data_IF_269629757434
#
_entry.id   IF_269629757434
#
_cell.length_a   1.000
_cell.length_b   1.000
_cell.length_c   1.000
_cell.angle_alpha   90.00
_cell.angle_beta   90.00
_cell.angle_gamma   90.00
#
_symmetry.space_group_name_H-M   'P 1'
#
loop_
_entity.id
_entity.type
_entity.pdbx_description
1 polymer ?
#
# COMPACT_ATOMS: atom_id res chain seq x y z
N UNK A 1 -18.17 17.32 20.23
CA UNK A 1 -17.63 15.98 19.42
C UNK A 1 -18.11 16.49 18.42
N UNK A 2 -17.09 16.34 17.48
CA UNK A 2 -17.60 16.38 16.22
C UNK A 2 -17.55 15.21 15.94
N UNK A 3 -18.24 14.07 15.10
CA UNK A 3 -18.45 12.85 14.56
C UNK A 3 -17.36 13.09 14.04
N UNK A 4 -16.72 11.87 13.62
CA UNK A 4 -15.45 11.25 13.28
C UNK A 4 -16.24 10.88 11.84
N UNK A 5 -16.42 12.00 10.88
CA UNK A 5 -17.12 11.26 9.49
C UNK A 5 -16.16 10.27 8.71
N UNK A 6 -17.30 8.88 8.60
CA UNK A 6 -16.15 7.33 8.20
C UNK A 6 -15.73 7.73 6.96
N UNK A 7 -14.89 7.73 6.64
CA UNK A 7 -14.16 7.61 5.13
C UNK A 7 -14.23 5.63 4.58
N UNK A 8 -15.45 5.18 3.88
CA UNK A 8 -15.12 4.16 3.91
C UNK A 8 -14.37 3.02 3.43
N UNK A 9 -13.63 4.67 2.55
CA UNK A 9 -12.39 3.87 1.59
C UNK A 9 -11.18 3.47 2.68
N UNK A 10 -11.02 4.50 3.62
CA UNK A 10 -10.10 3.98 4.91
C UNK A 10 -10.56 2.73 5.48
N UNK A 11 -12.08 2.35 6.04
CA UNK A 11 -12.45 1.39 6.51
C UNK A 11 -12.24 0.11 6.12
N UNK A 12 -12.41 0.19 4.64
CA UNK A 12 -12.70 -1.16 3.80
C UNK A 12 -10.98 -2.08 3.69
N UNK A 13 -10.06 -1.08 4.15
CA UNK A 13 -8.97 -2.15 4.10
C UNK A 13 -7.97 -2.11 5.70
N UNK A 14 -8.01 -3.18 6.17
CA UNK A 14 -7.46 -3.31 7.43
C UNK A 14 -5.82 -2.90 7.41
N UNK A 15 -5.24 -2.66 8.35
CA UNK A 15 -3.99 -2.63 8.69
C UNK A 15 -3.40 -3.02 9.37
N UNK A 16 -2.21 -3.47 8.88
CA UNK A 16 -0.84 -4.29 10.18
C UNK A 16 0.35 -3.94 10.39
N UNK A 17 1.20 -3.33 11.11
CA UNK A 17 2.72 -2.89 11.31
C UNK A 17 3.05 -3.76 11.89
N UNK A 18 4.08 -4.70 11.96
CA UNK A 18 5.17 -5.54 12.66
C UNK A 18 6.65 -4.27 12.55
N UNK A 19 6.99 -4.57 13.69
CA UNK A 19 8.51 -3.77 13.70
C UNK A 19 9.62 -4.55 14.79
N UNK A 20 10.34 -4.64 14.38
CA UNK A 20 11.44 -5.14 14.61
C UNK A 20 13.09 -4.34 14.15
N UNK A 21 13.82 -3.93 15.86
CA UNK A 21 14.61 -3.41 15.33
C UNK A 21 15.74 -4.13 15.63
N UNK A 22 17.02 -3.85 14.33
CA UNK A 22 18.08 -4.59 13.68
C UNK A 22 18.94 -3.83 13.62
N UNK A 23 20.58 -3.93 14.38
CA UNK A 23 21.34 -3.33 14.21
C UNK A 23 22.78 -4.19 13.28
N UNK A 24 22.65 -5.18 12.34
CA UNK A 24 23.73 -5.01 11.98
C UNK A 24 25.32 -3.89 11.18
N UNK A 25 25.79 -4.85 11.83
CA UNK A 25 27.44 -3.76 11.70
C UNK A 25 27.32 -2.42 12.75
N UNK A 26 26.41 -2.81 13.73
CA UNK A 26 26.58 -1.75 14.51
C UNK A 26 25.79 -0.63 14.15
N UNK A 27 25.10 -0.63 13.00
CA UNK A 27 24.09 0.31 12.91
C UNK A 27 22.67 0.11 12.70
N UNK A 28 21.59 1.24 13.93
CA UNK A 28 20.49 1.06 13.73
C UNK A 28 19.34 0.97 12.25
N UNK A 29 18.74 -0.20 12.30
CA UNK A 29 17.92 -0.42 11.35
C UNK A 29 16.40 -0.90 11.99
N UNK A 30 15.68 -0.39 11.50
CA UNK A 30 14.04 -0.92 11.59
C UNK A 30 13.82 -1.88 10.29
N UNK A 31 13.51 -3.15 10.62
CA UNK A 31 12.68 -3.89 9.50
C UNK A 31 11.19 -3.53 9.99
N UNK A 32 10.44 -3.40 9.13
CA UNK A 32 8.79 -2.99 9.00
C UNK A 32 8.23 -4.03 8.34
N UNK A 33 7.15 -4.40 8.61
CA UNK A 33 6.12 -5.34 7.68
C UNK A 33 5.05 -4.38 7.68
N UNK A 34 4.56 -4.21 6.64
CA UNK A 34 3.36 -3.76 6.33
C UNK A 34 2.52 -4.50 5.57
N UNK A 35 1.28 -4.78 6.42
CA UNK A 35 0.31 -5.35 5.91
C UNK A 35 -1.11 -4.60 5.20
N UNK A 36 -1.90 -4.81 4.50
CA UNK A 36 -2.74 -4.17 3.46
C UNK A 36 -3.96 -5.64 3.37
N UNK A 37 -4.73 -5.44 3.83
CA UNK A 37 -6.16 -6.62 3.69
C UNK A 37 -7.06 -6.03 3.44
N UNK A 38 -7.62 -6.18 2.19
CA UNK A 38 -9.15 -5.81 1.66
C UNK A 38 -9.80 -7.24 1.02
N UNK A 39 -11.33 -6.80 0.76
CA UNK A 39 -12.14 -8.11 0.58
C UNK A 39 -12.72 -6.97 -1.31
N UNK A 40 -12.36 -7.91 -2.06
CA UNK A 40 -12.77 -7.49 -3.63
C UNK A 40 -14.13 -8.50 -3.94
N UNK A 41 -14.89 -8.00 -4.95
CA UNK A 41 -16.00 -8.29 -5.07
C UNK A 41 -15.77 -9.31 -6.39
N UNK A 42 -14.44 -10.04 -6.55
CA UNK A 42 -14.10 -10.53 -7.58
C UNK A 42 -13.51 -11.99 -7.42
N UNK A 43 -13.78 -13.04 -8.23
CA UNK A 43 -12.43 -14.25 -7.74
C UNK A 43 -11.32 -13.99 -7.79
N UNK A 44 -10.66 -14.68 -7.69
CA UNK A 44 -8.98 -14.62 -7.62
C UNK A 44 -8.62 -15.14 -9.08
N UNK A 45 -9.28 -15.83 -9.48
CA UNK A 45 -9.39 -16.28 -11.19
C UNK A 45 -9.56 -14.47 -11.99
N UNK A 46 -10.33 -13.89 -11.92
CA UNK A 46 -10.16 -12.59 -12.47
C UNK A 46 -9.96 -11.23 -11.58
N UNK A 47 -9.20 -11.20 -10.70
CA UNK A 47 -8.83 -11.11 -10.23
C UNK A 47 -7.25 -10.84 -10.34
N UNK A 48 -6.39 -12.11 -11.19
CA UNK A 48 -5.24 -12.27 -10.81
C UNK A 48 -4.64 -11.41 -12.26
N UNK A 49 -5.55 -11.32 -13.45
CA UNK A 49 -5.09 -10.69 -14.78
C UNK A 49 -4.96 -9.00 -14.25
N UNK A 50 -5.81 -8.88 -13.25
CA UNK A 50 -5.52 -7.08 -13.16
C UNK A 50 -4.28 -6.96 -12.64
N UNK A 51 -3.52 -7.90 -12.26
CA UNK A 51 -2.60 -7.42 -11.15
C UNK A 51 -1.16 -7.94 -11.54
N UNK A 52 -1.22 -8.84 -12.95
CA UNK A 52 -0.31 -9.92 -13.57
C UNK A 52 -0.18 -8.87 -14.88
N UNK A 53 -1.43 -8.83 -16.07
CA UNK A 53 -0.73 -8.73 -16.72
C UNK A 53 -0.70 -7.21 -17.46
N UNK A 54 0.58 -7.12 -18.23
CA UNK A 54 0.70 -5.57 -18.46
C UNK A 54 -0.79 -4.02 -18.79
N UNK A 55 -1.34 -4.85 -19.99
CA UNK A 55 -2.61 -4.24 -20.56
C UNK A 55 -3.66 -4.07 -19.38
N UNK A 56 -3.79 -4.80 -18.55
CA UNK A 56 -5.10 -4.51 -17.66
C UNK A 56 -3.86 -3.52 -16.47
N UNK A 57 -2.52 -3.72 -16.33
CA UNK A 57 -2.03 -2.64 -14.75
C UNK A 57 -2.43 -1.31 -15.21
N UNK A 58 -2.30 -1.41 -16.56
CA UNK A 58 -1.61 0.22 -17.48
C UNK A 58 -3.40 0.60 -17.13
N UNK A 59 -4.35 0.23 -16.76
CA UNK A 59 -5.55 0.73 -17.14
C UNK A 59 -6.16 1.10 -15.29
N UNK A 60 -5.41 1.10 -14.26
CA UNK A 60 -5.01 1.53 -12.84
C UNK A 60 -3.72 1.53 -12.27
N UNK A 61 -2.92 1.17 -12.73
CA UNK A 61 -1.98 1.43 -11.86
C UNK A 61 -0.74 2.07 -12.46
N UNK A 62 -0.70 1.92 -13.49
CA UNK A 62 0.04 2.55 -15.09
C UNK A 62 0.96 1.83 -15.36
N UNK A 63 1.80 1.88 -16.61
CA UNK A 63 2.40 1.37 -17.43
C UNK A 63 3.67 0.15 -16.55
N UNK A 64 3.16 -0.88 -16.97
CA UNK A 64 4.35 -2.16 -16.34
C UNK A 64 4.79 -3.07 -17.34
N UNK A 65 6.13 -3.09 -17.69
CA UNK A 65 6.91 -3.64 -18.24
C UNK A 65 8.06 -5.20 -17.95
N UNK A 66 7.53 -5.95 -18.74
CA UNK A 66 8.72 -7.26 -18.06
C UNK A 66 8.05 -8.61 -18.19
N UNK A 67 8.11 -9.54 -17.81
CA UNK A 67 7.83 -10.93 -17.94
C UNK A 67 7.93 -11.30 -16.19
N UNK A 68 6.21 -12.15 -16.17
CA UNK A 68 5.67 -12.72 -15.35
C UNK A 68 5.88 -13.66 -15.13
N UNK A 69 7.08 -14.39 -14.57
CA UNK A 69 8.03 -15.58 -14.54
C UNK A 69 9.11 -15.89 -13.49
N UNK A 70 9.26 -16.89 -12.75
CA UNK A 70 10.30 -16.64 -11.66
C UNK A 70 11.45 -15.93 -12.13
N UNK A 71 12.26 -15.33 -11.83
CA UNK A 71 13.48 -14.82 -12.50
C UNK A 71 12.97 -14.04 -13.50
N UNK A 72 11.68 -13.79 -13.86
CA UNK A 72 11.93 -12.64 -14.78
C UNK A 72 12.13 -11.23 -14.20
N UNK A 73 11.88 -10.37 -15.14
CA UNK A 73 12.45 -9.15 -14.23
C UNK A 73 11.09 -8.15 -14.99
N UNK A 74 10.74 -6.92 -14.07
CA UNK A 74 10.14 -5.84 -14.01
C UNK A 74 10.25 -4.16 -14.15
N UNK A 75 9.33 -3.63 -15.02
CA UNK A 75 9.83 -2.19 -14.34
C UNK A 75 8.84 -1.80 -14.31
N UNK A 76 8.16 -0.76 -13.13
CA UNK A 76 6.79 -0.26 -13.08
C UNK A 76 7.01 1.43 -12.89
N UNK A 77 5.72 1.95 -12.31
CA UNK A 77 6.05 3.48 -12.69
C UNK A 77 6.17 4.00 -11.49
N UNK A 78 7.28 5.10 -11.61
CA UNK A 78 7.55 5.95 -10.61
C UNK A 78 9.13 5.73 -10.41
N UNK A 79 9.55 4.99 -11.52
CA UNK A 79 11.44 4.37 -11.33
C UNK A 79 11.08 3.24 -10.41
N UNK A 80 10.10 2.24 -9.98
CA UNK A 80 10.80 1.24 -9.50
C UNK A 80 10.37 -0.01 -10.68
N UNK A 81 11.24 -0.87 -9.81
CA UNK A 81 11.51 -2.30 -10.86
C UNK A 81 11.27 -3.41 -9.75
N UNK A 82 11.98 -4.42 -10.45
CA UNK A 82 11.98 -5.90 -9.42
C UNK A 82 11.76 -7.08 -10.05
N UNK A 83 12.37 -8.04 -9.17
CA UNK A 83 12.55 -9.48 -9.66
C UNK A 83 10.93 -10.09 -9.28
N UNK A 84 10.88 -11.00 -10.09
CA UNK A 84 9.81 -12.25 -10.09
C UNK A 84 9.91 -13.60 -9.01
N UNK A 85 9.96 -13.29 -8.06
CA UNK A 85 10.17 -14.55 -7.02
C UNK A 85 9.38 -15.92 -7.17
N UNK A 86 8.23 -15.96 -7.20
CA UNK A 86 7.43 -17.01 -7.33
C UNK A 86 6.18 -16.59 -7.82
N UNK A 87 5.52 -17.19 -8.24
CA UNK A 87 4.08 -17.37 -9.44
C UNK A 87 3.14 -18.30 -9.12
N UNK A 88 2.04 -18.88 -8.15
CA UNK A 88 1.26 -19.24 -7.82
C UNK A 88 -0.32 -19.00 -7.92
N UNK A 89 -0.63 -19.37 -9.56
CA UNK A 89 -1.88 -18.23 -10.42
C UNK A 89 -2.89 -19.58 -10.06
N UNK A 90 -4.22 -18.81 -9.28
CA UNK A 90 -4.16 -16.88 -9.31
C UNK A 90 -3.83 -16.45 -7.81
N UNK A 91 -3.41 -17.55 -6.84
CA UNK A 91 -3.55 -17.05 -5.38
C UNK A 91 -2.19 -16.56 -4.80
N UNK A 92 -0.83 -16.00 -5.42
CA UNK A 92 0.51 -16.03 -5.01
C UNK A 92 0.92 -15.42 -5.88
N UNK A 93 1.39 -14.28 -5.69
CA UNK A 93 2.81 -13.32 -6.41
C UNK A 93 3.99 -12.87 -5.55
N UNK A 94 5.06 -13.28 -5.43
CA UNK A 94 6.10 -12.89 -4.38
C UNK A 94 7.39 -11.88 -5.44
N UNK A 95 7.63 -11.44 -5.08
CA UNK A 95 8.07 -10.11 -5.95
C UNK A 95 9.38 -9.84 -4.85
N UNK A 96 10.84 -9.55 -5.36
CA UNK A 96 11.98 -8.88 -4.76
C UNK A 96 11.40 -6.78 -5.40
N UNK A 97 10.63 -5.96 -4.83
CA UNK A 97 10.44 -4.91 -5.63
C UNK A 97 11.76 -4.10 -4.97
N UNK A 98 12.22 -3.27 -6.08
CA UNK A 98 13.31 -2.21 -6.01
C UNK A 98 12.83 -0.90 -6.28
N UNK A 99 13.10 0.23 -5.19
CA UNK A 99 12.70 1.25 -5.36
C UNK A 99 14.00 2.17 -4.74
N UNK A 100 14.26 3.31 -5.31
CA UNK A 100 15.30 3.88 -4.60
C UNK A 100 16.98 3.29 -4.22
N UNK A 101 17.30 2.24 -4.86
CA UNK A 101 18.41 1.29 -4.66
C UNK A 101 18.36 0.31 -3.25
N UNK A 102 16.96 0.23 -3.20
CA UNK A 102 16.79 -0.62 -2.10
C UNK A 102 15.56 -1.84 -2.72
N UNK A 103 16.13 -2.85 -2.00
CA UNK A 103 15.20 -4.67 -2.83
C UNK A 103 14.37 -4.77 -1.25
N UNK A 104 13.43 -4.87 -1.48
CA UNK A 104 12.16 -5.03 -0.69
C UNK A 104 11.36 -6.37 -0.88
N UNK A 105 11.33 -7.18 -0.32
CA UNK A 105 10.24 -8.64 -0.37
C UNK A 105 8.67 -7.98 -0.32
N UNK A 106 7.87 -8.00 -1.86
CA UNK A 106 6.69 -7.76 -1.62
C UNK A 106 5.85 -9.02 -2.33
N UNK A 107 4.96 -9.40 -1.30
CA UNK A 107 4.10 -10.40 -1.64
C UNK A 107 2.71 -10.50 -2.07
N UNK A 108 1.66 -10.11 -3.13
CA UNK A 108 0.40 -10.61 -3.34
C UNK A 108 -0.27 -11.95 -2.89
N UNK A 109 -1.09 -12.20 -2.08
CA UNK A 109 -2.19 -13.34 -1.68
C UNK A 109 -3.39 -12.58 -2.25
N UNK A 110 -4.08 -13.71 -2.93
CA UNK A 110 -5.31 -14.05 -3.25
C UNK A 110 -6.05 -14.88 -2.46
N UNK A 111 -6.94 -14.66 -1.39
CA UNK A 111 -7.85 -15.77 -0.86
C UNK A 111 -9.06 -16.07 -1.32
N UNK A 112 -9.78 -17.39 -1.91
CA UNK A 112 -11.19 -17.50 -2.18
C UNK A 112 -11.56 -17.27 -0.97
N UNK A 113 -13.06 -16.40 -1.17
CA UNK A 113 -14.32 -16.79 0.11
C UNK A 113 -15.18 -17.19 -0.34
N UNK A 114 -16.17 -18.01 0.44
CA UNK A 114 -16.85 -18.99 -0.07
C UNK A 114 -18.12 -18.08 -0.82
N UNK A 115 -18.23 -16.73 -0.57
CA UNK A 115 -19.64 -16.21 -1.46
C UNK A 115 -18.79 -15.35 -2.77
N UNK A 116 -17.76 -16.35 -2.99
CA UNK A 116 -17.07 -15.69 -4.46
C UNK A 116 -16.20 -14.70 -4.61
N UNK A 117 -16.09 -13.94 -3.39
CA UNK A 117 -15.10 -13.10 -3.36
C UNK A 117 -13.62 -13.08 -3.06
N UNK A 118 -12.93 -12.13 -2.96
CA UNK A 118 -11.14 -12.22 -2.61
C UNK A 118 -10.75 -11.39 -1.32
N UNK A 119 -10.38 -12.47 -0.40
CA UNK A 119 -9.50 -11.34 0.29
C UNK A 119 -8.08 -11.35 -0.14
N UNK A 120 -7.65 -10.07 -0.63
CA UNK A 120 -6.22 -9.81 -0.89
C UNK A 120 -5.90 -9.55 0.56
N UNK A 121 -4.78 -9.87 0.26
CA UNK A 121 -3.18 -9.22 1.53
C UNK A 121 -2.31 -8.88 0.46
N UNK A 122 -1.91 -7.62 0.89
CA UNK A 122 -0.56 -7.14 0.27
C UNK A 122 0.20 -7.21 2.00
N UNK A 123 1.59 -7.89 1.49
CA UNK A 123 3.00 -7.58 2.71
C UNK A 123 4.01 -7.13 1.89
N UNK A 124 4.64 -5.96 2.47
CA UNK A 124 5.91 -5.32 1.76
C UNK A 124 6.39 -5.29 3.58
N UNK A 125 7.76 -5.95 2.97
CA UNK A 125 8.88 -6.09 4.24
C UNK A 125 9.89 -5.05 3.57
N UNK A 126 10.31 -3.52 4.60
CA UNK A 126 10.91 -2.64 4.29
C UNK A 126 12.11 -2.97 5.70
N UNK A 127 13.52 -2.13 4.95
CA UNK A 127 14.54 -2.43 5.73
C UNK A 127 15.19 -0.81 6.00
N UNK A 128 14.70 -0.01 7.18
CA UNK A 128 15.23 1.16 6.77
C UNK A 128 16.13 1.69 8.04
N UNK A 129 17.30 3.00 8.04
CA UNK A 129 17.55 3.26 8.59
C UNK A 129 16.99 3.82 9.69
N UNK A 130 17.37 3.84 11.18
CA UNK A 130 16.29 3.97 12.22
C UNK A 130 16.08 5.36 12.55
N UNK A 131 16.66 6.42 11.56
CA UNK A 131 16.65 7.84 11.90
C UNK A 131 15.79 8.22 10.59
N UNK A 132 15.78 7.49 9.65
CA UNK A 132 14.49 7.94 8.58
C UNK A 132 13.06 7.29 8.97
N UNK A 133 13.26 6.04 9.34
CA UNK A 133 11.97 5.28 10.23
C UNK A 133 11.69 6.67 11.16
N UNK A 134 12.09 6.76 12.64
CA UNK A 134 11.82 8.23 13.22
C UNK A 134 11.46 9.34 12.50
N UNK A 135 11.56 9.99 11.33
CA UNK A 135 11.19 11.09 10.30
C UNK A 135 9.78 11.08 9.88
N UNK A 136 9.58 9.44 9.17
CA UNK A 136 8.92 9.26 8.33
C UNK A 136 7.96 7.94 8.73
N UNK A 137 8.29 7.50 9.24
CA UNK A 137 7.80 5.88 9.72
C UNK A 137 6.89 5.34 8.48
N UNK A 138 6.37 4.25 8.47
CA UNK A 138 6.59 3.29 7.28
C UNK A 138 5.33 3.69 6.20
N UNK A 139 5.35 5.11 6.91
CA UNK A 139 3.88 5.85 5.70
C UNK A 139 4.52 6.66 4.27
N UNK A 140 5.60 6.14 3.60
CA UNK A 140 5.69 6.75 2.16
C UNK A 140 5.40 5.14 1.66
N UNK A 141 6.18 4.66 1.78
CA UNK A 141 5.59 2.80 1.00
C UNK A 141 3.91 3.05 0.92
N UNK A 142 3.24 2.41 2.50
CA UNK A 142 2.17 2.64 2.78
C UNK A 142 1.12 3.43 1.77
N UNK A 143 1.27 4.74 2.01
CA UNK A 143 0.70 5.36 1.13
C UNK A 143 0.22 5.22 -0.37
N UNK A 144 1.59 4.68 -0.93
CA UNK A 144 1.37 4.25 -2.28
C UNK A 144 0.68 3.29 -2.48
N UNK A 145 0.97 1.75 -1.72
CA UNK A 145 -0.26 0.77 -1.85
C UNK A 145 -1.31 0.96 -1.42
N UNK A 146 -1.28 1.63 -0.50
CA UNK A 146 -3.33 2.16 -0.23
C UNK A 146 -4.22 2.75 -2.03
N UNK A 147 -2.97 4.05 -2.00
CA UNK A 147 -3.99 4.36 -3.32
C UNK A 147 -3.68 3.96 -4.25
N UNK A 148 -2.91 2.62 -5.00
CA UNK A 148 -2.57 1.29 -5.80
C UNK A 148 -3.83 0.79 -5.32
N UNK A 149 -4.75 0.31 -4.13
CA UNK A 149 -5.90 -0.40 -3.68
C UNK A 149 -6.72 0.37 -4.05
N UNK A 150 -6.76 1.94 -3.54
CA UNK A 150 -7.55 2.65 -4.24
C UNK A 150 -8.38 2.56 -5.45
N UNK A 151 -7.29 2.98 -6.34
CA UNK A 151 -7.32 3.16 -7.71
C UNK A 151 -7.93 1.09 -8.24
N UNK A 152 -7.32 0.28 -7.52
CA UNK A 152 -7.80 -1.24 -8.21
C UNK A 152 -9.28 -1.54 -8.00
N UNK A 153 -9.62 -0.85 -6.90
CA UNK A 153 -11.41 -1.11 -6.09
C UNK A 153 -12.20 0.07 -7.27
N UNK A 154 -11.58 1.19 -7.52
CA UNK A 154 -12.04 2.17 -8.37
C UNK A 154 -12.46 1.80 -9.85
N UNK A 155 -11.37 1.04 -10.02
CA UNK A 155 -11.53 -0.11 -11.73
C UNK A 155 -12.15 -0.85 -11.84
N UNK A 156 -12.25 -1.80 -10.22
CA UNK A 156 -13.08 -2.89 -10.45
C UNK A 156 -14.56 -2.93 -9.84
N UNK A 157 -15.45 -1.82 -9.87
CA UNK A 157 -16.63 -1.36 -8.95
C UNK A 157 -17.01 -1.91 -7.73
N UNK A 158 -15.97 -1.80 -6.86
CA UNK A 158 -16.01 -1.56 -5.52
C UNK A 158 -15.22 -2.64 -4.67
N UNK A 159 -15.32 -2.52 -3.47
CA UNK A 159 -15.27 -3.79 -2.40
C UNK A 159 -16.34 -4.60 -2.14
N UNK A 160 -16.66 -5.98 -1.69
CA UNK A 160 -17.29 -6.39 -1.34
C UNK A 160 -18.34 -5.83 -0.74
N UNK A 161 -19.65 -6.10 -0.99
CA UNK A 161 -21.21 -5.82 0.01
C UNK A 161 -21.14 -4.09 -0.53
N UNK A 162 -20.74 -3.39 -1.49
CA UNK A 162 -21.22 -2.14 -2.36
C UNK A 162 -21.31 -1.36 -0.89
N UNK A 163 -20.29 -0.90 0.02
CA UNK A 163 -19.96 -0.37 0.75
C UNK A 163 -20.15 1.45 0.60
N UNK A 164 -19.65 1.68 -1.04
CA UNK A 164 -19.35 2.80 -1.50
C UNK A 164 -20.32 2.73 -2.62
N UNK A 165 -20.63 3.54 -2.91
CA UNK A 165 -21.88 3.86 -3.89
C UNK A 165 -20.46 4.11 -5.10
N UNK A 166 -19.30 5.18 -5.26
CA UNK A 166 -18.30 5.05 -5.94
C UNK A 166 -16.68 5.33 -5.24
N UNK A 167 -15.96 4.09 -5.50
CA UNK A 167 -14.52 4.64 -4.75
C UNK A 167 -13.91 5.65 -5.42
N UNK A 168 -13.35 6.48 -5.17
CA UNK A 168 -12.68 7.99 -5.93
C UNK A 168 -11.29 7.25 -6.54
N UNK A 169 -11.26 7.63 -7.96
CA UNK A 169 -9.96 7.24 -8.22
C UNK A 169 -8.63 8.35 -7.51
N UNK A 170 -7.82 7.92 -7.33
CA UNK A 170 -6.40 8.89 -6.66
C UNK A 170 -6.15 9.35 -7.39
N UNK A 171 -6.79 10.52 -8.43
CA UNK A 171 -5.83 11.18 -9.32
C UNK A 171 -4.95 12.58 -8.54
N UNK A 172 -3.99 12.84 -9.11
CA UNK A 172 -3.33 14.00 -8.49
C UNK A 172 -4.18 15.28 -8.25
N UNK A 173 -5.11 15.35 -8.92
CA UNK A 173 -6.50 16.28 -8.75
C UNK A 173 -6.83 16.29 -7.52
N UNK A 174 -7.70 15.07 -7.27
CA UNK A 174 -8.36 14.36 -6.11
C UNK A 174 -7.38 14.85 -4.55
N UNK A 175 -6.50 14.30 -4.85
CA UNK A 175 -5.11 13.97 -4.19
C UNK A 175 -5.25 15.72 -3.19
N UNK A 176 -4.79 16.35 -4.58
CA UNK A 176 -4.74 18.01 -4.11
C UNK A 176 -6.43 18.51 -3.73
N UNK A 177 -7.30 18.12 -3.71
CA UNK A 177 -8.82 18.34 -3.62
C UNK A 177 -9.27 18.32 -2.09
N UNK A 178 -10.34 18.62 -2.01
CA UNK A 178 -10.33 18.24 -0.10
C UNK A 178 -10.45 17.13 0.04
N UNK A 179 -11.57 16.36 -0.60
CA UNK A 179 -11.54 14.76 -0.12
C UNK A 179 -10.62 14.20 -0.16
N UNK A 180 -9.28 14.19 -0.80
CA UNK A 180 -8.11 13.39 -0.85
C UNK A 180 -7.37 14.01 0.34
N UNK A 181 -6.74 15.39 0.43
CA UNK A 181 -6.71 15.87 1.52
C UNK A 181 -6.99 15.47 3.31
N UNK A 182 -8.71 14.81 3.31
CA UNK A 182 -9.46 14.84 4.07
C UNK A 182 -8.90 12.99 4.41
N UNK A 183 -8.72 12.49 3.32
CA UNK A 183 -8.10 10.97 3.16
C UNK A 183 -6.80 10.85 3.66
N UNK A 184 -5.62 11.92 3.49
CA UNK A 184 -4.46 11.70 3.83
C UNK A 184 -4.95 11.91 5.34
N UNK A 185 -5.19 12.98 5.62
CA UNK A 185 -5.31 13.55 7.24
C UNK A 185 -5.52 12.14 8.16
N UNK A 186 -6.89 11.13 7.65
CA UNK A 186 -7.39 10.33 8.39
C UNK A 186 -6.56 8.99 8.11
N UNK A 187 -5.98 8.77 6.86
CA UNK A 187 -4.95 8.10 6.72
C UNK A 187 -3.59 7.71 7.90
N UNK A 188 -3.39 9.37 7.92
CA UNK A 188 -2.15 9.07 8.62
C UNK A 188 -2.32 8.89 10.26
N UNK A 189 -3.39 9.46 10.62
CA UNK A 189 -3.44 9.09 12.33
C UNK A 189 -4.02 7.50 11.85
N UNK A 190 -4.50 6.96 11.22
CA UNK A 190 -4.37 5.21 11.02
C UNK A 190 -3.06 4.28 11.18
N UNK A 191 -1.65 5.46 10.73
CA UNK A 191 -1.05 4.71 10.88
C UNK A 191 -0.53 5.05 11.87
N UNK A 192 -0.48 5.98 12.29
CA UNK A 192 0.12 6.37 13.91
C UNK A 192 -0.55 5.30 14.75
N UNK A 193 -1.25 5.08 14.41
CA UNK A 193 -1.89 4.18 15.99
C UNK A 193 -1.44 2.85 15.71
N UNK A 194 -1.56 2.15 14.33
CA UNK A 194 -0.71 1.01 14.19
C UNK A 194 1.00 1.37 14.62
N UNK A 195 1.50 2.34 14.76
CA UNK A 195 2.43 2.11 15.04
C UNK A 195 3.13 1.97 16.32
N UNK A 196 1.64 2.61 16.99
CA UNK A 196 1.55 2.55 18.79
C UNK A 196 1.52 0.65 18.87
N UNK A 197 0.10 0.35 18.56
CA UNK A 197 0.29 -1.28 18.36
C UNK A 197 1.08 -2.13 18.16
N UNK A 198 2.41 -1.68 17.47
CA UNK A 198 3.70 -1.90 17.08
C UNK A 198 4.49 -1.77 17.84
N UNK A 199 4.22 -1.11 19.23
CA UNK A 199 5.42 -0.72 20.17
C UNK A 199 5.94 0.65 20.48
N UNK A 200 5.51 1.20 19.21
CA UNK A 200 6.40 2.64 18.72
C UNK A 200 5.73 3.89 19.95
N UNK A 201 6.61 4.59 20.65
CA UNK A 201 5.98 6.04 21.47
C UNK A 201 5.14 6.41 20.83
N UNK A 202 4.07 6.77 21.87
CA UNK A 202 2.91 7.79 21.28
C UNK A 202 3.43 8.65 20.95
N UNK A 203 4.00 9.77 21.37
CA UNK A 203 4.72 10.55 21.12
C UNK A 203 5.52 11.05 20.04
N UNK A 204 6.16 9.77 19.70
CA UNK A 204 7.23 9.39 18.56
C UNK A 204 6.29 9.21 16.68
N UNK A 205 4.90 8.45 17.32
CA UNK A 205 4.52 8.08 16.17
C UNK A 205 3.38 9.88 15.91
N UNK A 206 2.64 10.51 16.58
CA UNK A 206 2.19 11.48 16.65
C UNK A 206 2.62 12.75 15.90
N UNK A 207 4.00 12.57 16.36
CA UNK A 207 5.36 13.47 15.75
C UNK A 207 5.39 13.17 13.99
N UNK A 208 5.61 11.52 13.86
CA UNK A 208 5.99 11.53 12.62
C UNK A 208 4.80 11.63 11.91
N UNK A 209 3.36 10.76 11.74
CA UNK A 209 2.25 11.30 11.71
C UNK A 209 2.00 13.41 11.16
N UNK A 210 2.48 13.78 12.02
CA UNK A 210 2.19 15.25 11.53
C UNK A 210 3.27 16.07 10.66
N UNK A 211 4.29 15.19 10.46
CA UNK A 211 5.39 15.72 9.64
C UNK A 211 5.31 14.96 8.33
N UNK A 212 4.66 13.75 7.91
CA UNK A 212 4.41 12.98 7.06
C UNK A 212 3.33 13.79 6.10
N UNK A 213 2.16 14.12 7.22
CA UNK A 213 1.22 14.95 6.66
C UNK A 213 1.71 16.24 6.23
N UNK A 214 2.43 16.82 6.83
CA UNK A 214 2.99 17.96 6.44
C UNK A 214 3.62 18.10 4.67
N UNK A 215 4.38 16.69 4.89
CA UNK A 215 5.45 16.58 4.06
C UNK A 215 4.61 16.55 2.49
N UNK A 216 3.46 15.50 3.04
CA UNK A 216 2.53 15.47 1.97
C UNK A 216 1.26 16.88 1.03
N UNK A 217 1.04 17.26 2.33
CA UNK A 217 0.68 18.52 1.82
C UNK A 217 1.13 20.00 1.30
N UNK A 218 2.41 19.83 1.47
CA UNK A 218 3.35 20.89 1.36
C UNK A 218 4.20 20.72 -0.20
N UNK A 219 4.11 19.42 -0.61
CA UNK A 219 4.75 19.20 -1.89
C UNK A 219 4.30 19.50 -2.80
N UNK A 220 4.46 20.57 -3.52
CA UNK A 220 4.05 20.04 -5.19
C UNK A 220 4.81 19.02 -6.07
N UNK A 221 4.07 17.84 -5.95
CA UNK A 221 4.65 17.28 -6.78
C UNK A 221 4.96 17.58 -8.42
N UNK A 222 6.06 18.09 -8.56
CA UNK A 222 6.35 18.29 -9.76
C UNK A 222 6.87 17.31 -10.62
N UNK A 223 6.26 17.48 -12.23
CA UNK A 223 6.71 16.85 -12.90
C UNK A 223 6.91 15.23 -13.32
#
# INVERSE_FOLDING_TARGET
MTATESLPALEAVRRELEIDEQAPGGHPQVRAVLTLTTNLDLAPAQLWPLLTRPEQLEAWYGPVRGELHEGGRFTAPHGASGTVLEVEEPHRLSLLWEQIGEEDPLQIRLDPEDDGTTLLRLRHTVLVPRERFDRGGPGEVALGWELALLALVAHTDGWRHGCLAEAPVPTREWMRGEEGRRYLRAWSVRWAAEAVAAGVDEGVARRVEAEALRSRLASPQDA
#
